data_IF_380899012318
#
_entry.id   IF_380899012318
#
_cell.length_a   1.000
_cell.length_b   1.000
_cell.length_c   1.000
_cell.angle_alpha   90.00
_cell.angle_beta   90.00
_cell.angle_gamma   90.00
#
_symmetry.space_group_name_H-M   'P 1'
#
loop_
_entity.id
_entity.type
_entity.pdbx_description
1 polymer ?
#
# COMPACT_ATOMS: atom_id res chain seq x y z
N UNK A 1 -2.13 -27.59 -12.43
CA UNK A 1 -2.20 -26.08 -11.02
C UNK A 1 -3.50 -25.30 -11.89
N UNK A 2 -4.66 -24.78 -11.11
CA UNK A 2 -5.70 -23.95 -11.54
C UNK A 2 -4.96 -22.86 -11.03
N UNK A 3 -4.77 -22.15 -11.60
CA UNK A 3 -4.29 -20.48 -11.53
C UNK A 3 -5.26 -19.95 -11.52
N UNK A 4 -5.83 -19.37 -10.32
CA UNK A 4 -6.60 -18.47 -9.98
C UNK A 4 -6.14 -16.62 -10.36
N UNK A 5 -7.13 -16.70 -11.14
CA UNK A 5 -6.76 -15.38 -11.45
C UNK A 5 -7.58 -14.18 -10.42
N UNK A 6 -7.28 -14.17 -9.73
CA UNK A 6 -7.73 -13.15 -8.39
C UNK A 6 -7.90 -11.59 -8.66
N UNK A 7 -7.36 -11.36 -9.60
CA UNK A 7 -7.24 -9.95 -10.64
C UNK A 7 -8.29 -9.73 -11.19
N UNK A 8 -8.88 -10.01 -12.09
CA UNK A 8 -9.75 -10.30 -12.99
C UNK A 8 -11.42 -10.57 -12.44
N UNK A 9 -11.30 -9.29 -11.84
CA UNK A 9 -13.19 -9.11 -11.10
C UNK A 9 -13.18 -7.52 -10.59
N UNK A 10 -14.23 -7.32 -10.29
CA UNK A 10 -14.63 -6.04 -10.27
C UNK A 10 -14.70 -5.88 -8.70
N UNK A 11 -14.12 -6.37 -7.94
CA UNK A 11 -14.15 -6.35 -6.47
C UNK A 11 -13.32 -5.45 -6.10
N UNK A 12 -13.41 -4.78 -5.25
CA UNK A 12 -12.33 -4.30 -3.90
C UNK A 12 -11.19 -5.24 -3.54
N UNK A 13 -9.91 -4.55 -3.80
CA UNK A 13 -9.05 -5.36 -3.44
C UNK A 13 -8.11 -5.19 -2.56
N UNK A 14 -7.51 -5.99 -1.27
CA UNK A 14 -6.42 -5.75 -0.36
C UNK A 14 -5.34 -6.11 -0.87
N UNK A 15 -4.40 -5.10 -1.15
CA UNK A 15 -2.87 -5.90 -1.12
C UNK A 15 -2.30 -5.56 0.10
N UNK A 16 -2.00 -6.73 0.33
CA UNK A 16 -0.40 -6.59 1.41
C UNK A 16 0.98 -6.49 0.56
N UNK A 17 1.14 -5.13 1.10
CA UNK A 17 3.04 -5.22 0.39
C UNK A 17 3.71 -4.93 1.58
N UNK A 18 4.89 -5.74 1.84
CA UNK A 18 5.82 -5.63 2.55
C UNK A 18 6.56 -4.26 1.88
N UNK A 19 7.56 -3.78 3.10
CA UNK A 19 8.20 -2.59 2.90
C UNK A 19 9.75 -2.91 3.27
N UNK A 20 10.94 -2.72 2.59
CA UNK A 20 12.26 -2.73 3.25
C UNK A 20 12.41 -2.79 4.51
N UNK A 21 13.50 -3.81 5.29
CA UNK A 21 13.49 -3.20 6.15
C UNK A 21 14.94 -1.98 6.42
N UNK A 22 15.33 -1.92 5.66
CA UNK A 22 16.60 -0.56 5.42
C UNK A 22 17.15 -0.25 4.27
N UNK A 23 17.36 -0.88 3.28
CA UNK A 23 17.25 -0.47 1.78
C UNK A 23 16.00 -0.67 0.69
N UNK A 24 16.16 1.09 0.31
CA UNK A 24 14.74 1.15 -0.22
C UNK A 24 14.75 0.45 -1.28
N UNK A 25 16.37 -0.02 -2.05
CA UNK A 25 16.08 -0.76 -4.04
C UNK A 25 15.51 -2.20 -3.66
N UNK A 26 15.56 -2.76 -2.10
CA UNK A 26 14.93 -4.24 -2.25
C UNK A 26 13.35 -3.96 -2.43
N UNK A 27 13.09 -2.86 -2.88
CA UNK A 27 11.04 -3.00 -3.33
C UNK A 27 11.24 -3.40 -4.43
N UNK A 28 10.34 -4.61 -4.96
CA UNK A 28 9.82 -5.11 -6.08
C UNK A 28 9.21 -3.88 -6.80
N UNK A 29 9.66 -4.14 -8.33
CA UNK A 29 8.83 -3.51 -9.25
C UNK A 29 7.19 -3.60 -9.21
N UNK A 30 7.01 -4.98 -8.79
CA UNK A 30 5.45 -5.02 -8.63
C UNK A 30 5.01 -4.36 -7.59
N UNK A 31 5.65 -4.06 -6.45
CA UNK A 31 4.76 -3.08 -4.92
C UNK A 31 4.90 -2.00 -5.42
N UNK A 32 5.82 -1.46 -6.61
CA UNK A 32 5.93 0.15 -6.79
C UNK A 32 4.72 0.54 -7.49
N UNK A 33 4.22 -0.46 -8.49
CA UNK A 33 3.29 -0.47 -9.39
C UNK A 33 1.71 -0.70 -8.36
N UNK A 34 1.74 -1.47 -7.30
CA UNK A 34 0.67 -1.68 -6.57
C UNK A 34 0.35 -0.23 -6.13
N UNK A 35 1.55 0.23 -5.25
CA UNK A 35 1.16 1.41 -4.41
C UNK A 35 1.13 2.68 -5.38
N UNK A 36 1.54 2.72 -6.69
CA UNK A 36 0.86 3.73 -7.28
C UNK A 36 -0.98 3.63 -8.29
N UNK A 37 -1.36 2.17 -8.39
CA UNK A 37 -2.34 1.83 -8.89
C UNK A 37 -3.38 2.32 -7.71
N UNK A 38 -3.08 1.70 -6.37
CA UNK A 38 -4.28 1.63 -5.49
C UNK A 38 -4.85 3.42 -5.23
N UNK A 39 -5.98 3.10 -4.51
CA UNK A 39 -6.89 4.70 -4.20
C UNK A 39 -6.37 4.94 -3.06
N UNK A 40 -5.85 4.34 -1.68
CA UNK A 40 -5.18 4.56 -0.62
C UNK A 40 -4.26 3.66 -0.28
N UNK A 41 -3.46 4.02 0.18
CA UNK A 41 -2.00 3.25 1.38
C UNK A 41 -2.73 3.47 2.77
N UNK A 42 -2.69 2.46 3.17
CA UNK A 42 -2.63 2.53 4.69
C UNK A 42 -1.58 1.99 5.68
N UNK A 43 -1.17 2.89 6.19
CA UNK A 43 0.34 2.23 6.66
C UNK A 43 -0.03 2.55 8.54
N UNK A 44 0.39 1.69 9.37
CA UNK A 44 1.14 2.12 10.72
C UNK A 44 2.20 2.97 11.10
N UNK A 45 3.42 3.13 10.78
CA UNK A 45 3.85 4.25 10.73
C UNK A 45 3.70 5.16 8.98
N UNK A 46 2.94 5.94 9.48
CA UNK A 46 3.38 7.31 8.35
C UNK A 46 4.53 7.89 8.26
N UNK A 47 5.17 7.93 8.81
CA UNK A 47 6.45 8.91 8.59
C UNK A 47 7.48 8.03 8.15
N UNK A 48 7.43 7.19 8.42
CA UNK A 48 8.36 6.24 7.37
C UNK A 48 7.63 5.82 5.87
N UNK A 49 6.63 5.33 6.07
CA UNK A 49 6.18 5.36 4.76
C UNK A 49 5.91 6.39 3.53
N UNK A 50 5.74 7.98 4.53
CA UNK A 50 5.76 9.11 3.75
C UNK A 50 7.44 9.12 3.12
N UNK A 51 8.60 9.09 3.36
CA UNK A 51 9.70 8.90 3.06
C UNK A 51 9.79 7.56 2.09
N UNK A 52 9.82 6.59 2.00
CA UNK A 52 9.54 5.15 0.97
C UNK A 52 8.73 5.77 0.41
N UNK A 53 7.74 6.37 0.03
CA UNK A 53 6.28 7.12 -0.91
C UNK A 53 7.70 8.10 -1.73
N UNK A 54 7.70 8.99 -1.32
CA UNK A 54 8.43 10.01 -1.71
C UNK A 54 9.80 9.36 -2.61
N UNK A 55 10.77 8.58 -2.04
CA UNK A 55 11.74 7.85 -2.82
C UNK A 55 11.33 7.48 -4.23
N UNK A 56 10.09 6.51 -4.53
CA UNK A 56 9.26 6.00 -5.36
C UNK A 56 8.81 7.47 -6.29
N UNK A 57 8.38 8.23 -6.11
CA UNK A 57 7.67 9.73 -6.61
C UNK A 57 6.27 9.10 -6.81
N UNK A 58 5.94 8.09 -5.45
CA UNK A 58 4.05 7.74 -5.61
C UNK A 58 3.55 9.14 -4.86
N UNK A 59 2.25 9.08 -5.35
CA UNK A 59 1.29 10.39 -4.86
C UNK A 59 -0.33 9.67 -4.29
N UNK A 60 0.20 8.70 -4.10
CA UNK A 60 -1.24 8.14 -3.51
C UNK A 60 -1.38 8.73 -2.10
N UNK A 61 -2.86 8.47 -1.57
CA UNK A 61 -3.50 9.00 -0.74
C UNK A 61 -2.49 8.19 0.52
N UNK A 62 -2.08 8.48 1.45
CA UNK A 62 -1.86 8.02 2.74
C UNK A 62 -2.76 8.44 3.84
N UNK A 63 -2.98 7.17 4.43
CA UNK A 63 -3.69 6.96 5.64
C UNK A 63 -2.88 6.70 6.81
N UNK A 64 -3.22 7.06 7.95
CA UNK A 64 -2.47 6.47 9.29
C UNK A 64 -3.74 5.31 10.06
N UNK A 65 -2.96 4.02 9.82
CA UNK A 65 -3.80 3.08 10.44
C UNK A 65 -3.34 3.52 12.05
N UNK A 66 -3.78 4.11 12.99
CA UNK A 66 -3.72 4.13 14.51
C UNK A 66 -5.31 3.64 15.31
N UNK A 67 -4.76 2.67 16.20
CA UNK A 67 -5.91 1.67 16.56
C UNK A 67 -6.68 2.73 18.08
N UNK A 68 -6.72 4.40 17.49
CA UNK A 68 -7.87 5.17 18.50
C UNK A 68 -8.62 6.15 16.86
N UNK A 69 -8.80 5.54 15.56
CA UNK A 69 -9.80 5.59 14.63
C UNK A 69 -9.93 4.74 13.57
N UNK A 70 -10.20 3.54 14.28
CA UNK A 70 -10.96 1.86 13.56
C UNK A 70 -11.96 2.63 12.48
N UNK A 71 -12.75 3.93 13.07
CA UNK A 71 -14.11 3.87 12.40
C UNK A 71 -14.04 4.84 11.42
N UNK A 72 -12.73 6.23 11.78
CA UNK A 72 -12.78 7.01 10.56
C UNK A 72 -11.93 6.38 9.69
N UNK A 73 -11.20 5.48 9.75
CA UNK A 73 -10.27 4.65 8.95
C UNK A 73 -10.72 3.44 7.61
N UNK A 74 -12.23 3.16 8.09
CA UNK A 74 -13.08 2.81 7.58
C UNK A 74 -13.71 2.99 6.73
N UNK A 75 -13.75 4.64 6.48
CA UNK A 75 -14.91 5.57 6.14
C UNK A 75 -14.38 5.84 4.55
N UNK A 76 -12.87 5.41 4.22
CA UNK A 76 -12.64 6.34 2.92
C UNK A 76 -11.62 7.59 2.54
#
# INVERSE_FOLDING_TARGET
MKRQKSFQNEICSLYLVATPIGNLDEMTPRAIEILKDVNVIAAEDTRNTVRLLQHFDIKTKLIAHHSHNEQDSATG
#
